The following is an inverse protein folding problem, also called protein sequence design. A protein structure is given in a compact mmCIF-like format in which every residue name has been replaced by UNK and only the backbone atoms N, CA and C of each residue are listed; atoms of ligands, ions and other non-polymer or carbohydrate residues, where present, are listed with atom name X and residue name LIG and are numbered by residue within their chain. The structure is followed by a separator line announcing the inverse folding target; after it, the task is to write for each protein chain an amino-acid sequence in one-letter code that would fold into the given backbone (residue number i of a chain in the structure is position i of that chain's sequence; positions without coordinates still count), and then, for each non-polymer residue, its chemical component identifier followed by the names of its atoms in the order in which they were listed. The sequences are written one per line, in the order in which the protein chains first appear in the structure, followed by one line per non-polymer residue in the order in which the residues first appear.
data_IF_472965187218
#
_entry.id   IF_472965187218
#
_cell.length_a   1.000
_cell.length_b   1.000
_cell.length_c   1.000
_cell.angle_alpha   90.00
_cell.angle_beta   90.00
_cell.angle_gamma   90.00
#
_symmetry.space_group_name_H-M   'P 1'
#
loop_
_entity.id
_entity.type
_entity.pdbx_description
1 polymer ?
#
# COMPACT_ATOMS: atom_id res chain seq x y z
N UNK A 1 -19.01 -10.81 14.66
CA UNK A 1 -19.07 -10.33 13.15
C UNK A 1 -18.70 -8.45 12.94
N UNK A 2 -17.46 -8.33 12.47
CA UNK A 2 -16.07 -9.13 12.50
C UNK A 2 -14.86 -7.73 12.28
N UNK A 3 -14.51 -7.70 13.15
CA UNK A 3 -13.61 -5.94 12.97
C UNK A 3 -13.47 -5.54 11.39
N UNK A 4 -13.67 -4.84 11.12
CA UNK A 4 -13.20 -3.92 10.15
C UNK A 4 -11.66 -4.47 9.80
N UNK A 5 -11.41 -5.10 8.90
CA UNK A 5 -9.87 -5.21 8.95
C UNK A 5 -9.24 -4.20 7.95
N UNK A 6 -9.12 -3.20 7.96
CA UNK A 6 -8.57 -1.86 7.36
C UNK A 6 -7.70 -2.55 6.86
N UNK A 7 -6.61 -3.57 6.82
CA UNK A 7 -5.38 -4.10 5.97
C UNK A 7 -6.38 -5.27 4.88
N UNK A 8 -7.57 -5.67 4.98
CA UNK A 8 -8.11 -6.14 3.55
C UNK A 8 -8.84 -5.18 2.88
N UNK A 9 -8.71 -4.15 3.14
CA UNK A 9 -9.15 -2.68 1.88
C UNK A 9 -8.34 -2.68 0.58
N UNK A 10 -9.24 -2.63 0.01
CA UNK A 10 -8.19 -2.81 -1.86
C UNK A 10 -7.92 -1.17 -2.02
N UNK A 11 -7.01 -1.15 -2.25
CA UNK A 11 -6.10 0.36 -2.62
C UNK A 11 -6.45 0.34 -4.02
N UNK A 12 -5.80 -0.66 -4.54
CA UNK A 12 -5.79 -1.33 -6.14
C UNK A 12 -6.10 -1.72 -6.58
N UNK A 13 -7.84 -1.33 -6.93
CA UNK A 13 -8.56 -3.00 -8.08
C UNK A 13 -7.68 -3.59 -8.93
N UNK A 14 -6.75 -3.01 -9.54
CA UNK A 14 -6.11 -3.64 -10.59
C UNK A 14 -5.32 -4.91 -10.52
N UNK A 15 -4.53 -4.70 -9.66
CA UNK A 15 -4.00 -5.69 -9.23
C UNK A 15 -3.90 -6.36 -7.52
N UNK A 16 -5.55 -5.88 -7.28
CA UNK A 16 -5.92 -6.33 -5.89
C UNK A 16 -4.96 -6.34 -4.93
N UNK A 17 -4.18 -4.95 -4.50
CA UNK A 17 -3.67 -4.95 -3.77
C UNK A 17 -4.03 -4.15 -2.59
N UNK A 18 -4.24 -4.94 -1.56
CA UNK A 18 -4.80 -4.27 -0.12
C UNK A 18 -4.02 -3.45 0.80
N UNK A 19 -4.35 -2.64 1.49
CA UNK A 19 -3.77 -1.72 2.41
C UNK A 19 -2.41 -2.62 3.48
N UNK A 20 -3.58 -4.11 3.89
CA UNK A 20 -2.86 -4.74 4.27
C UNK A 20 -1.11 -5.19 3.73
N UNK A 21 -1.26 -5.59 2.94
CA UNK A 21 0.00 -5.90 1.92
C UNK A 21 0.78 -4.63 2.01
N UNK A 22 0.67 -2.96 1.83
CA UNK A 22 1.35 -2.14 1.67
C UNK A 22 2.20 -1.98 3.01
N UNK A 23 1.42 -2.18 3.99
CA UNK A 23 1.81 -1.72 5.15
C UNK A 23 2.61 -2.84 5.58
N UNK A 24 2.64 -4.09 5.31
CA UNK A 24 3.64 -5.10 5.52
C UNK A 24 4.84 -5.55 4.99
N UNK A 25 4.79 -4.83 3.63
CA UNK A 25 5.70 -4.36 2.73
C UNK A 25 6.44 -2.70 3.28
N UNK A 26 6.18 -2.18 3.55
CA UNK A 26 6.80 -1.08 4.73
C UNK A 26 7.06 -1.43 5.26
N UNK A 27 6.32 -2.22 6.59
CA UNK A 27 7.11 -2.80 7.48
C UNK A 27 8.75 -3.76 7.42
N UNK A 28 8.53 -4.00 5.85
CA UNK A 28 9.97 -5.08 6.14
C UNK A 28 11.11 -3.74 5.23
N UNK A 29 10.67 -2.65 5.84
CA UNK A 29 11.27 -1.53 5.01
C UNK A 29 11.58 -1.46 3.75
N UNK A 30 10.61 -1.99 2.57
CA UNK A 30 10.74 -1.98 1.45
C UNK A 30 9.76 -0.39 0.92
N UNK A 31 10.48 0.31 0.17
CA UNK A 31 10.11 1.50 -0.54
C UNK A 31 9.30 0.88 -2.01
N UNK A 32 8.45 2.44 -2.38
CA UNK A 32 7.66 2.48 -3.30
C UNK A 32 7.95 1.53 -4.54
N UNK A 33 9.18 1.62 -4.90
CA UNK A 33 9.31 0.87 -6.12
C UNK A 33 9.37 -0.43 -5.92
N UNK A 34 10.29 -0.97 -4.72
CA UNK A 34 9.93 -2.02 -4.08
C UNK A 34 8.44 -3.07 -4.28
N UNK A 35 7.53 -1.98 -3.73
CA UNK A 35 6.31 -1.97 -3.55
C UNK A 35 5.70 -2.54 -4.65
N UNK A 36 6.26 -1.46 -5.75
CA UNK A 36 5.13 -1.74 -7.30
C UNK A 36 5.77 -2.96 -7.51
N UNK A 37 7.25 -3.26 -7.61
CA UNK A 37 7.52 -4.16 -8.03
C UNK A 37 6.98 -5.67 -7.81
N UNK A 38 7.08 -5.90 -6.21
CA UNK A 38 5.98 -7.20 -5.76
C UNK A 38 4.53 -7.19 -6.15
N UNK A 39 4.00 -6.06 -5.86
CA UNK A 39 2.39 -6.25 -5.97
C UNK A 39 1.71 -5.97 -7.58
N UNK A 40 2.76 -4.93 -8.16
CA UNK A 40 1.86 -4.85 -9.64
C UNK A 40 1.42 -2.90 -9.76
N UNK A 41 1.46 -2.88 -8.36
CA UNK A 41 0.48 -1.76 -8.20
C UNK A 41 1.55 0.04 -8.52
N UNK A 42 0.93 0.40 -9.43
CA UNK A 42 1.29 1.84 -10.24
C UNK A 42 1.92 1.00 -12.09
N UNK A 43 2.13 -0.10 -11.83
CA UNK A 43 2.41 -0.60 -13.41
C UNK A 43 1.19 -0.65 -14.44
N UNK A 44 0.10 -0.36 -14.08
CA UNK A 44 -0.71 -0.14 -14.73
C UNK A 44 -1.86 0.80 -14.92
N UNK A 45 -3.22 0.85 -14.40
CA UNK A 45 -3.75 1.85 -15.21
C UNK A 45 -3.38 3.08 -14.28
N UNK A 46 -2.53 3.48 -13.14
CA UNK A 46 -2.41 4.53 -12.49
C UNK A 46 -3.20 5.05 -11.49
N UNK A 47 -4.71 4.60 -11.47
CA UNK A 47 -5.59 5.57 -10.51
C UNK A 47 -5.15 4.95 -8.88
N UNK A 48 -4.35 3.97 -8.47
CA UNK A 48 -4.33 4.04 -7.29
C UNK A 48 -2.68 4.61 -7.19
N UNK A 49 -1.86 5.05 -8.09
CA UNK A 49 -0.36 5.77 -7.64
C UNK A 49 -0.50 6.86 -6.48
N UNK A 50 -1.07 7.10 -6.20
CA UNK A 50 -1.53 8.49 -5.58
C UNK A 50 -1.73 8.19 -3.90
N UNK A 51 -2.68 7.40 -3.98
CA UNK A 51 -3.66 7.23 -2.89
C UNK A 51 -2.27 5.82 -1.92
N UNK A 52 -1.59 5.28 -3.09
CA UNK A 52 -0.89 4.54 -2.02
C UNK A 52 0.93 5.16 -1.93
N UNK A 53 1.34 6.08 -2.57
CA UNK A 53 2.55 6.67 -2.82
C UNK A 53 2.18 7.38 -1.21
N UNK A 54 0.99 8.55 -1.31
CA UNK A 54 -0.08 9.07 0.33
C UNK A 54 0.17 8.19 1.17
N UNK A 55 -0.17 6.90 1.24
CA UNK A 55 -0.10 6.11 2.40
C UNK A 55 1.18 5.72 2.40
N UNK A 56 2.03 5.40 1.97
CA UNK A 56 3.51 5.37 2.45
C UNK A 56 4.60 5.77 2.90
N UNK A 57 3.83 6.76 2.17
CA UNK A 57 4.29 8.67 2.89
C UNK A 57 4.39 8.40 4.33
N UNK A 58 2.97 8.64 4.41
CA UNK A 58 2.25 8.70 5.49
C UNK A 58 2.63 7.56 6.86
N UNK A 59 2.79 6.07 6.36
CA UNK A 59 3.27 5.00 7.23
C UNK A 59 4.67 5.38 7.30
N UNK A 60 5.99 6.39 6.78
CA UNK A 60 7.47 6.26 6.86
C UNK A 60 7.42 7.83 7.84
N UNK A 61 6.41 8.34 7.68
CA UNK A 61 6.30 9.88 8.25
C UNK A 61 5.74 9.79 9.60
N UNK A 62 4.79 8.60 10.18
CA UNK A 62 3.98 8.64 11.16
C UNK A 62 4.79 7.96 12.10
N UNK A 63 6.05 7.22 11.62
CA UNK A 63 7.01 6.88 12.88
C UNK A 63 7.78 7.80 13.44
N UNK A 64 7.32 9.52 13.57
CA UNK A 64 7.79 10.68 14.12
C UNK A 64 6.71 11.29 14.92
N UNK A 65 6.42 10.22 15.81
CA UNK A 65 5.26 11.15 17.27
C UNK A 65 6.23 10.66 18.83
#
# INVERSE_FOLDING_TARGET
MTEDNLADEIMCECTGTTRGKIFNLVSQRLDFDAISSKTGVNTGCGGCEWEIESFIEALKEGETS
#
